data_IF_533797948883
#
_entry.id   IF_533797948883
#
_cell.length_a   1.000
_cell.length_b   1.000
_cell.length_c   1.000
_cell.angle_alpha   90.00
_cell.angle_beta   90.00
_cell.angle_gamma   90.00
#
_symmetry.space_group_name_H-M   'P 1'
#
loop_
_entity.id
_entity.type
_entity.pdbx_description
1 polymer ?
#
# COMPACT_ATOMS: atom_id res chain seq x y z
N UNK A 1 -31.89 -22.62 20.98
CA UNK A 1 -30.90 -22.32 20.05
C UNK A 1 -30.92 -21.19 20.10
N UNK A 2 -29.97 -20.50 20.84
CA UNK A 2 -29.59 -19.32 21.02
C UNK A 2 -28.45 -18.29 20.02
N UNK A 3 -28.62 -18.16 19.18
CA UNK A 3 -27.83 -17.54 17.94
C UNK A 3 -27.25 -16.30 18.44
N UNK A 4 -25.90 -16.03 19.16
CA UNK A 4 -25.10 -15.03 20.04
C UNK A 4 -24.91 -14.51 17.95
N UNK A 5 -25.37 -13.37 18.39
CA UNK A 5 -24.87 -12.07 17.43
C UNK A 5 -24.00 -11.27 17.98
N UNK A 6 -22.34 -12.14 17.35
CA UNK A 6 -21.41 -11.02 17.43
C UNK A 6 -21.83 -9.84 16.58
N UNK A 7 -20.92 -8.37 17.01
CA UNK A 7 -21.22 -7.29 16.59
C UNK A 7 -20.72 -6.95 15.37
N UNK A 8 -21.33 -6.96 14.67
CA UNK A 8 -20.57 -6.54 13.11
C UNK A 8 -19.80 -5.23 13.20
N UNK A 9 -18.62 -5.27 12.53
CA UNK A 9 -17.54 -4.56 13.34
C UNK A 9 -17.85 -3.32 11.55
N UNK A 10 -17.84 -2.08 12.57
CA UNK A 10 -17.79 -1.31 11.99
C UNK A 10 -17.56 -1.21 10.29
N UNK A 11 -18.20 -0.85 9.04
CA UNK A 11 -18.04 -1.51 7.96
C UNK A 11 -16.29 -0.87 6.99
N UNK A 12 -15.83 -1.94 6.81
CA UNK A 12 -14.98 -1.66 6.23
C UNK A 12 -14.80 -0.50 5.76
N UNK A 13 -13.81 0.81 5.70
CA UNK A 13 -13.57 1.72 5.29
C UNK A 13 -12.94 1.51 3.89
N UNK A 14 -14.18 1.79 2.56
CA UNK A 14 -13.66 1.46 1.37
C UNK A 14 -12.18 2.02 1.30
N UNK A 15 -11.07 1.31 0.57
CA UNK A 15 -9.43 2.06 0.68
C UNK A 15 -9.82 3.16 -0.26
N UNK A 16 -9.39 4.41 0.56
CA UNK A 16 -9.05 5.32 -0.19
C UNK A 16 -8.77 5.23 -1.43
N UNK A 17 -9.33 5.79 -2.78
CA UNK A 17 -8.98 5.44 -4.24
C UNK A 17 -6.91 5.75 -4.21
N UNK A 18 -6.56 6.71 -3.78
CA UNK A 18 -5.25 6.99 -3.37
C UNK A 18 -4.52 5.64 -2.74
N UNK A 19 -5.02 5.23 -1.75
CA UNK A 19 -4.52 3.92 -1.17
C UNK A 19 -4.65 2.96 -1.98
N UNK A 20 -5.50 2.54 -3.05
CA UNK A 20 -5.92 1.80 -3.79
C UNK A 20 -4.72 1.73 -5.07
N UNK A 21 -4.58 3.28 -5.68
CA UNK A 21 -4.03 3.01 -6.60
C UNK A 21 -2.37 3.13 -5.76
N UNK A 22 -1.91 3.18 -4.86
CA UNK A 22 -0.78 2.87 -4.34
C UNK A 22 -0.40 1.66 -4.06
N UNK A 23 -1.54 0.52 -3.60
CA UNK A 23 -1.27 -0.72 -3.25
C UNK A 23 -0.85 -1.28 -4.35
N UNK A 24 -1.30 -0.91 -5.96
CA UNK A 24 -1.43 -1.63 -7.71
C UNK A 24 -0.08 -1.26 -7.90
N UNK A 25 0.40 -0.01 -7.61
CA UNK A 25 1.67 0.80 -8.27
C UNK A 25 2.84 -0.12 -7.03
N UNK A 26 2.82 -0.74 -6.07
CA UNK A 26 3.53 -1.33 -5.19
C UNK A 26 3.31 -3.07 -5.97
N UNK A 27 2.65 -3.66 -6.14
CA UNK A 27 2.19 -4.63 -6.70
C UNK A 27 2.81 -5.41 -8.14
N UNK A 28 2.80 -3.83 -8.60
CA UNK A 28 3.47 -4.26 -9.99
C UNK A 28 4.94 -3.97 -9.67
N UNK A 29 5.08 -3.23 -8.96
CA UNK A 29 6.67 -3.17 -8.99
C UNK A 29 7.44 -4.06 -8.24
N UNK A 30 6.55 -4.67 -7.56
CA UNK A 30 7.20 -6.36 -7.06
C UNK A 30 7.31 -7.37 -7.96
N UNK A 31 5.89 -7.33 -9.14
CA UNK A 31 6.04 -8.11 -10.00
C UNK A 31 7.27 -8.44 -11.37
N UNK A 32 7.24 -6.70 -11.83
CA UNK A 32 9.05 -6.23 -12.16
C UNK A 32 10.14 -6.67 -11.40
N UNK A 33 9.79 -6.61 -10.25
CA UNK A 33 11.38 -6.67 -9.63
C UNK A 33 11.79 -8.21 -9.40
N UNK A 34 10.74 -9.16 -9.70
CA UNK A 34 10.72 -10.25 -9.38
C UNK A 34 11.07 -11.36 -11.35
N UNK A 35 10.42 -10.69 -12.07
CA UNK A 35 11.22 -10.41 -13.17
C UNK A 35 12.54 -9.84 -13.74
N UNK A 36 12.93 -9.05 -13.13
CA UNK A 36 14.20 -8.42 -13.28
C UNK A 36 14.89 -9.43 -12.77
N UNK A 37 14.75 -10.08 -11.71
CA UNK A 37 15.92 -11.37 -11.24
C UNK A 37 16.28 -12.45 -12.27
N UNK A 38 15.26 -13.05 -12.75
CA UNK A 38 15.45 -13.54 -14.05
C UNK A 38 15.67 -13.08 -15.35
N UNK A 39 15.79 -12.27 -15.08
CA UNK A 39 16.54 -11.58 -16.55
C UNK A 39 17.84 -11.22 -16.64
N UNK A 40 18.74 -11.55 -17.41
CA UNK A 40 20.12 -11.60 -18.01
C UNK A 40 20.78 -9.87 -18.24
N UNK A 41 19.59 -9.24 -18.20
CA UNK A 41 20.27 -7.91 -18.40
C UNK A 41 20.04 -6.91 -17.10
N UNK A 42 21.45 -6.56 -17.43
CA UNK A 42 21.94 -5.74 -16.25
C UNK A 42 21.34 -4.52 -16.61
N UNK A 43 21.05 -3.68 -17.42
CA UNK A 43 20.26 -2.79 -17.15
C UNK A 43 19.01 -2.41 -17.18
N UNK A 44 18.38 -3.52 -17.48
CA UNK A 44 16.53 -3.71 -16.71
C UNK A 44 17.04 -3.72 -15.58
N UNK A 45 17.48 -4.87 -14.84
CA UNK A 45 17.86 -5.03 -13.23
C UNK A 45 17.52 -3.39 -12.89
N UNK A 46 18.74 -2.65 -13.14
CA UNK A 46 19.06 -1.19 -12.62
C UNK A 46 18.09 -0.40 -12.44
N UNK A 47 17.56 -0.54 -13.97
CA UNK A 47 16.35 0.45 -13.66
C UNK A 47 14.92 0.00 -12.84
N UNK A 48 14.52 -1.11 -12.57
CA UNK A 48 13.71 -1.68 -12.27
C UNK A 48 13.91 -1.53 -10.32
N UNK A 49 15.44 -1.78 -10.09
CA UNK A 49 15.47 -1.48 -8.38
C UNK A 49 15.16 0.59 -8.60
N UNK A 50 16.02 0.92 -9.78
CA UNK A 50 15.38 2.63 -9.31
C UNK A 50 14.17 2.76 -9.29
N UNK A 51 12.73 2.33 -10.22
CA UNK A 51 11.68 2.34 -10.47
C UNK A 51 11.05 1.66 -8.96
N UNK A 52 11.59 0.58 -8.31
CA UNK A 52 11.14 0.02 -6.91
C UNK A 52 11.06 1.64 -5.75
N UNK A 53 12.49 1.65 -5.83
CA UNK A 53 13.25 2.91 -5.10
C UNK A 53 12.29 4.47 -5.15
N UNK A 54 11.84 4.62 -6.15
CA UNK A 54 11.13 5.77 -6.43
C UNK A 54 9.30 5.35 -6.16
N UNK A 55 9.08 4.51 -6.24
CA UNK A 55 7.26 3.40 -6.13
C UNK A 55 7.26 3.56 -4.55
N UNK A 56 8.66 2.78 -4.05
CA UNK A 56 8.79 2.90 -2.21
C UNK A 56 8.57 4.05 -1.65
N UNK A 57 9.18 5.72 -2.08
CA UNK A 57 9.62 6.69 -1.50
C UNK A 57 7.87 7.83 -1.72
N UNK A 58 7.20 7.32 -2.55
CA UNK A 58 6.13 7.99 -3.16
C UNK A 58 5.02 7.34 -2.42
N UNK A 59 5.40 6.08 -2.11
CA UNK A 59 4.58 5.50 -0.88
C UNK A 59 4.35 5.93 0.12
N UNK A 60 5.56 6.30 0.59
CA UNK A 60 6.17 6.56 2.26
C UNK A 60 5.95 7.96 2.45
N UNK A 61 5.62 9.05 1.66
CA UNK A 61 5.21 10.41 1.67
C UNK A 61 3.46 10.40 1.54
N UNK A 62 2.78 9.99 0.83
CA UNK A 62 1.70 9.47 0.77
C UNK A 62 0.87 9.15 2.45
N UNK A 63 1.97 7.84 2.45
CA UNK A 63 1.18 7.38 4.09
C UNK A 63 1.25 8.28 5.42
N UNK A 64 2.70 8.76 5.18
CA UNK A 64 3.34 10.22 6.02
C UNK A 64 2.20 11.42 6.30
N UNK A 65 1.98 11.83 5.10
CA UNK A 65 0.90 12.99 4.83
C UNK A 65 -0.28 12.62 5.46
N UNK A 66 -0.95 11.07 5.11
CA UNK A 66 -2.43 10.52 5.51
C UNK A 66 -2.43 10.13 7.17
N UNK A 67 -0.84 9.81 7.64
CA UNK A 67 -1.34 10.29 9.39
C UNK A 67 -0.78 10.92 9.42
N UNK A 68 -0.35 12.20 8.93
CA UNK A 68 -0.40 13.38 9.57
C UNK A 68 -1.82 14.36 9.41
N UNK A 69 -2.36 13.85 8.21
CA UNK A 69 -3.88 14.81 8.01
C UNK A 69 -4.76 13.45 8.44
N UNK A 70 -4.66 12.58 10.01
CA UNK A 70 -5.05 12.10 11.11
C UNK A 70 -5.15 12.84 12.30
N UNK A 71 -6.15 14.12 12.09
CA UNK A 71 -5.78 14.25 13.62
C UNK A 71 -6.51 13.59 14.46
N UNK A 72 -5.82 13.03 16.03
CA UNK A 72 -6.53 12.72 16.89
C UNK A 72 -8.14 12.24 16.57
N UNK A 73 -8.07 10.72 15.67
CA UNK A 73 -9.58 9.99 16.31
C UNK A 73 -8.99 9.68 17.72
N UNK A 74 -8.91 10.70 18.72
CA UNK A 74 -9.03 10.35 20.14
C UNK A 74 -10.08 10.53 20.67
N UNK A 75 -11.48 9.73 20.23
CA UNK A 75 -12.36 9.71 20.44
C UNK A 75 -12.40 9.22 22.69
N UNK A 76 -12.32 10.75 23.33
CA UNK A 76 -12.72 10.69 24.39
C UNK A 76 -13.76 9.57 24.76
N UNK A 77 -13.74 8.14 25.68
CA UNK A 77 -14.56 7.48 26.16
C UNK A 77 -14.60 8.26 27.75
#
# INVERSE_FOLDING_TARGET
MQIVQLPVPPARTAPLPEIRHLSQVLFETAGLLAESLDSGDARFKDEVIDLAVRSLRVAGTVIERRVESQPEQRHTV
#
